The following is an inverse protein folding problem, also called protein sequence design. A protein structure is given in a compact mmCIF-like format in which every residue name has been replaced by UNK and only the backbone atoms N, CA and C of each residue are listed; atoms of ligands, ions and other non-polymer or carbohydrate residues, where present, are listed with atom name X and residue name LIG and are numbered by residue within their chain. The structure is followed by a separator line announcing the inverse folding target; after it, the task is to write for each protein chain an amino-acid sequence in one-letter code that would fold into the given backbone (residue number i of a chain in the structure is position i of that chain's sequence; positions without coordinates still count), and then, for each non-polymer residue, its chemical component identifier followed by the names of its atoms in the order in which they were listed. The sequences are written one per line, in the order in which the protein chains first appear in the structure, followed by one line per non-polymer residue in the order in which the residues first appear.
data_IF_623230460287
#
_entry.id   IF_623230460287
#
_cell.length_a   1.000
_cell.length_b   1.000
_cell.length_c   1.000
_cell.angle_alpha   90.00
_cell.angle_beta   90.00
_cell.angle_gamma   90.00
#
_symmetry.space_group_name_H-M   'P 1'
#
loop_
_entity.id
_entity.type
_entity.pdbx_description
1 polymer ?
#
# COMPACT_ATOMS: atom_id res chain seq x y z
N UNK A 1 -22.70 -37.06 -21.32
CA UNK A 1 -22.15 -36.76 -19.93
C UNK A 1 -21.01 -35.83 -20.32
N UNK A 2 -21.30 -34.38 -20.45
CA UNK A 2 -20.29 -33.38 -21.63
C UNK A 2 -19.44 -33.04 -20.87
N UNK A 3 -18.53 -32.64 -21.60
CA UNK A 3 -17.35 -30.95 -21.37
C UNK A 3 -17.73 -30.25 -20.54
N UNK A 4 -18.76 -29.55 -20.16
CA UNK A 4 -19.48 -28.75 -18.83
C UNK A 4 -19.30 -29.36 -17.91
N UNK A 5 -19.39 -30.51 -17.55
CA UNK A 5 -19.57 -31.63 -16.37
C UNK A 5 -18.25 -31.51 -15.73
N UNK A 6 -17.23 -32.08 -16.62
CA UNK A 6 -15.66 -32.13 -15.91
C UNK A 6 -15.05 -30.96 -16.31
N UNK A 7 -15.18 -29.71 -16.90
CA UNK A 7 -14.96 -28.65 -16.67
C UNK A 7 -15.52 -27.58 -15.08
N UNK A 8 -16.99 -28.23 -14.92
CA UNK A 8 -17.26 -27.44 -13.79
C UNK A 8 -16.83 -28.05 -12.31
N UNK A 9 -16.60 -29.33 -12.75
CA UNK A 9 -15.69 -30.43 -11.52
C UNK A 9 -13.97 -29.75 -11.78
N UNK A 10 -13.05 -29.24 -12.13
CA UNK A 10 -12.30 -28.77 -12.27
C UNK A 10 -12.01 -27.53 -11.59
N UNK A 11 -13.03 -26.60 -12.28
CA UNK A 11 -13.49 -25.36 -11.79
C UNK A 11 -13.66 -25.17 -9.92
N UNK A 12 -14.28 -26.70 -9.70
CA UNK A 12 -14.91 -26.53 -7.89
C UNK A 12 -13.33 -27.04 -7.26
N UNK A 13 -12.93 -27.93 -8.19
CA UNK A 13 -11.48 -28.55 -7.83
C UNK A 13 -10.60 -27.61 -7.87
N UNK A 14 -10.21 -26.42 -8.23
CA UNK A 14 -9.60 -25.24 -8.31
C UNK A 14 -9.29 -24.20 -7.42
N UNK A 15 -11.09 -23.82 -7.24
CA UNK A 15 -11.79 -22.69 -6.11
C UNK A 15 -11.32 -23.65 -4.88
N UNK A 16 -11.78 -24.94 -4.80
CA UNK A 16 -11.41 -25.22 -3.50
C UNK A 16 -9.80 -25.48 -3.06
N UNK A 17 -8.83 -25.97 -4.01
CA UNK A 17 -7.21 -25.89 -4.02
C UNK A 17 -7.31 -24.11 -3.42
N UNK A 18 -7.69 -23.15 -4.17
CA UNK A 18 -7.34 -22.18 -3.55
C UNK A 18 -7.67 -21.52 -1.94
N UNK A 19 -9.06 -22.32 -1.97
CA UNK A 19 -9.28 -21.55 -0.19
C UNK A 19 -8.45 -23.23 0.44
N UNK A 20 -8.32 -24.21 0.20
CA UNK A 20 -7.38 -25.31 0.83
C UNK A 20 -6.10 -24.65 0.69
N UNK A 21 -5.40 -24.01 -0.05
CA UNK A 21 -4.11 -23.21 -0.04
C UNK A 21 -4.21 -21.89 0.51
N UNK A 22 -5.61 -21.13 1.84
CA UNK A 22 -5.50 -20.36 2.47
C UNK A 22 -5.50 -21.03 3.60
N UNK A 23 -5.89 -22.26 3.80
CA UNK A 23 -4.74 -23.23 5.00
C UNK A 23 -3.67 -23.84 5.16
N UNK A 24 -3.34 -24.40 3.87
CA UNK A 24 -1.86 -24.56 3.20
C UNK A 24 -0.72 -23.54 3.25
N UNK A 25 -1.20 -22.47 2.66
CA UNK A 25 -0.08 -20.96 2.48
C UNK A 25 -0.15 -20.47 3.73
N UNK A 26 -1.00 -20.73 4.78
CA UNK A 26 -0.70 -20.54 6.39
C UNK A 26 0.57 -21.47 6.52
N UNK A 27 0.52 -22.90 6.66
CA UNK A 27 1.25 -23.29 6.60
C UNK A 27 2.93 -23.36 5.95
N UNK A 28 3.04 -23.46 4.93
CA UNK A 28 4.02 -22.92 3.43
C UNK A 28 4.53 -21.75 3.94
N UNK A 29 3.65 -20.68 4.45
CA UNK A 29 4.33 -19.59 4.76
C UNK A 29 4.85 -19.33 6.64
N UNK A 30 4.29 -20.07 7.45
CA UNK A 30 4.96 -20.50 8.74
C UNK A 30 5.90 -21.32 8.49
N UNK A 31 6.39 -22.57 7.31
CA UNK A 31 7.39 -23.14 7.10
C UNK A 31 8.44 -22.33 6.47
N UNK A 32 8.14 -21.78 5.77
CA UNK A 32 9.19 -20.42 5.11
C UNK A 32 9.74 -19.32 5.98
N UNK A 33 8.79 -19.45 7.08
CA UNK A 33 9.25 -17.82 8.32
C UNK A 33 10.26 -19.29 9.02
N UNK A 34 9.72 -20.35 9.49
CA UNK A 34 10.40 -21.02 10.29
C UNK A 34 12.17 -21.50 9.86
N UNK A 35 11.93 -21.31 8.24
CA UNK A 35 13.41 -21.89 7.46
C UNK A 35 14.47 -20.75 7.75
N UNK A 36 13.90 -19.40 7.15
CA UNK A 36 14.47 -18.00 7.37
C UNK A 36 15.00 -17.94 8.91
N UNK A 37 14.17 -18.60 9.67
CA UNK A 37 14.20 -17.82 11.24
C UNK A 37 15.64 -18.65 11.92
N UNK A 38 16.34 -19.82 11.12
CA UNK A 38 17.51 -20.20 11.64
C UNK A 38 18.77 -19.75 11.68
N UNK A 39 18.87 -18.56 11.16
CA UNK A 39 20.10 -17.28 10.71
C UNK A 39 20.51 -15.76 11.62
N UNK A 40 18.99 -15.94 12.44
CA UNK A 40 19.95 -14.96 13.47
C UNK A 40 19.17 -14.65 14.63
N UNK A 41 19.47 -15.26 15.22
CA UNK A 41 19.22 -15.22 17.13
C UNK A 41 19.49 -13.81 17.75
N UNK A 42 18.43 -13.01 17.85
CA UNK A 42 17.76 -12.45 19.55
C UNK A 42 16.77 -11.07 19.49
N UNK A 43 16.50 -10.48 17.83
CA UNK A 43 15.27 -9.98 18.10
C UNK A 43 14.99 -9.50 16.98
N UNK A 44 13.68 -10.42 16.95
CA UNK A 44 12.40 -10.12 15.60
C UNK A 44 11.15 -11.18 15.82
N UNK A 45 11.18 -11.30 16.96
CA UNK A 45 9.82 -11.92 17.57
C UNK A 45 8.64 -11.62 17.08
N UNK A 46 8.33 -10.39 16.76
CA UNK A 46 6.93 -9.51 16.82
C UNK A 46 6.39 -9.68 15.04
N UNK A 47 7.42 -9.45 14.54
CA UNK A 47 6.95 -9.46 13.00
C UNK A 47 6.22 -10.64 12.29
N UNK A 48 6.68 -12.04 12.63
CA UNK A 48 5.73 -13.29 12.17
C UNK A 48 4.28 -13.40 12.12
N UNK A 49 3.58 -12.82 13.48
CA UNK A 49 2.31 -12.82 13.85
C UNK A 49 1.56 -12.61 13.81
N UNK A 50 1.74 -11.17 12.90
CA UNK A 50 0.89 -9.97 12.29
C UNK A 50 1.23 -10.57 10.71
N UNK A 51 1.96 -10.84 9.99
CA UNK A 51 2.00 -11.16 8.78
C UNK A 51 0.68 -12.21 8.40
N UNK A 52 0.96 -13.08 8.96
CA UNK A 52 -0.23 -14.22 9.38
C UNK A 52 -1.61 -14.36 8.69
N UNK A 53 -2.18 -13.16 9.41
CA UNK A 53 -3.63 -12.46 9.33
C UNK A 53 -3.88 -11.97 8.29
N UNK A 54 -3.23 -11.10 7.80
CA UNK A 54 -2.94 -10.20 6.74
C UNK A 54 -2.98 -11.18 5.52
N UNK A 55 -2.32 -11.98 5.15
CA UNK A 55 -2.54 -12.50 4.22
C UNK A 55 -3.24 -13.44 3.82
N UNK A 56 -3.73 -14.24 4.60
CA UNK A 56 -5.24 -15.04 5.38
C UNK A 56 -6.16 -13.95 4.72
N UNK A 57 -6.37 -12.83 5.25
CA UNK A 57 -7.64 -11.87 4.81
C UNK A 57 -7.15 -11.64 2.90
N UNK A 58 -6.14 -11.32 2.53
CA UNK A 58 -5.85 -11.18 1.15
C UNK A 58 -6.32 -12.63 0.45
N UNK A 59 -6.06 -13.68 0.89
CA UNK A 59 -6.52 -14.67 0.11
C UNK A 59 -7.58 -15.19 0.31
N UNK A 60 -8.34 -15.10 1.61
CA UNK A 60 -9.92 -15.12 1.50
C UNK A 60 -10.72 -13.92 0.57
N UNK A 61 -10.51 -12.79 0.90
CA UNK A 61 -11.18 -11.58 -0.11
C UNK A 61 -10.77 -12.06 -1.65
N UNK A 62 -9.94 -12.53 -2.44
CA UNK A 62 -9.40 -12.86 -3.66
C UNK A 62 -10.63 -14.33 -4.01
N UNK A 63 -10.38 -14.83 -3.36
CA UNK A 63 -10.81 -16.28 -3.57
C UNK A 63 -12.66 -15.79 -3.31
N UNK A 64 -13.01 -15.18 -2.35
CA UNK A 64 -14.69 -14.41 -2.34
C UNK A 64 -14.86 -14.05 -3.55
N UNK A 65 -13.80 -12.83 -3.79
CA UNK A 65 -13.97 -12.20 -5.31
C UNK A 65 -14.01 -13.21 -6.58
N UNK A 66 -13.60 -13.91 -6.74
CA UNK A 66 -13.45 -14.77 -8.16
C UNK A 66 -15.11 -15.79 -7.95
N UNK A 67 -15.23 -16.07 -6.70
CA UNK A 67 -16.16 -16.67 -6.50
C UNK A 67 -17.17 -16.40 -7.09
N UNK A 68 -17.75 -14.83 -6.51
CA UNK A 68 -18.76 -13.54 -6.97
C UNK A 68 -18.84 -13.61 -8.55
N UNK A 69 -17.46 -13.29 -8.86
CA UNK A 69 -17.53 -13.12 -10.50
C UNK A 69 -18.34 -14.70 -10.99
N UNK A 70 -17.57 -15.78 -10.61
CA UNK A 70 -18.04 -17.03 -11.38
C UNK A 70 -19.80 -17.19 -11.18
N UNK A 71 -20.06 -16.88 -9.65
CA UNK A 71 -21.34 -17.20 -9.74
C UNK A 71 -22.29 -16.13 -10.33
N UNK A 72 -21.84 -14.96 -9.90
CA UNK A 72 -22.84 -13.92 -10.22
C UNK A 72 -23.21 -14.23 -12.14
N UNK A 73 -21.90 -14.32 -12.69
CA UNK A 73 -22.20 -13.97 -13.91
C UNK A 73 -22.38 -15.61 -14.59
N UNK A 74 -22.63 -16.55 -13.77
CA UNK A 74 -23.18 -17.49 -14.64
C UNK A 74 -24.37 -17.62 -15.50
N UNK A 75 -24.40 -18.48 -16.38
CA UNK A 75 -25.85 -18.84 -17.05
C UNK A 75 -25.85 -17.60 -18.12
N UNK A 76 -25.16 -16.56 -17.84
CA UNK A 76 -25.57 -15.10 -18.70
C UNK A 76 -25.04 -15.34 -19.85
N UNK A 77 -25.92 -14.85 -21.12
CA UNK A 77 -24.84 -15.11 -22.44
C UNK A 77 -24.34 -13.03 -22.70
N UNK A 78 -22.96 -14.02 -22.69
CA UNK A 78 -21.67 -13.30 -22.89
C UNK A 78 -21.95 -11.56 -24.19
N UNK A 79 -21.66 -10.75 -23.82
CA UNK A 79 -22.26 -9.48 -24.45
C UNK A 79 -23.54 -8.96 -24.59
N UNK A 80 -24.16 -9.48 -23.63
CA UNK A 80 -25.76 -8.83 -23.32
C UNK A 80 -25.83 -7.73 -22.63
N UNK A 81 -26.93 -7.31 -22.82
CA UNK A 81 -27.10 -6.00 -22.01
C UNK A 81 -27.20 -6.35 -20.22
N UNK A 82 -27.82 -7.14 -19.95
CA UNK A 82 -28.02 -8.46 -19.01
C UNK A 82 -26.57 -8.61 -18.12
N UNK A 83 -25.57 -8.86 -19.01
CA UNK A 83 -24.18 -9.71 -18.44
C UNK A 83 -23.12 -7.95 -18.36
N UNK A 84 -23.81 -7.40 -18.69
CA UNK A 84 -22.44 -5.88 -18.66
C UNK A 84 -23.62 -5.52 -17.62
N UNK A 85 -24.82 -4.75 -17.23
CA UNK A 85 -25.69 -4.88 -15.75
C UNK A 85 -24.91 -5.48 -14.70
N UNK A 86 -24.44 -7.14 -14.95
CA UNK A 86 -24.42 -7.80 -13.55
C UNK A 86 -22.63 -8.22 -13.43
N UNK A 87 -22.02 -7.46 -14.79
CA UNK A 87 -20.69 -7.26 -14.35
C UNK A 87 -20.62 -5.84 -13.23
N UNK A 88 -21.12 -4.94 -14.00
CA UNK A 88 -20.61 -4.13 -12.77
C UNK A 88 -21.45 -4.17 -11.38
N UNK A 89 -22.75 -4.95 -11.21
CA UNK A 89 -22.44 -5.14 -9.89
C UNK A 89 -22.00 -6.29 -9.47
N UNK A 90 -21.15 -6.89 -9.97
CA UNK A 90 -20.08 -7.28 -9.20
C UNK A 90 -18.90 -6.55 -8.95
N UNK A 91 -18.66 -5.48 -10.02
CA UNK A 91 -17.19 -4.47 -9.74
C UNK A 91 -17.26 -4.11 -8.63
N UNK A 92 -18.89 -3.56 -8.17
CA UNK A 92 -18.70 -2.55 -7.56
C UNK A 92 -18.59 -3.59 -5.92
N UNK A 93 -19.33 -4.39 -5.65
CA UNK A 93 -18.85 -5.32 -4.94
C UNK A 93 -17.74 -5.86 -4.08
N UNK A 94 -17.14 -6.43 -5.27
CA UNK A 94 -15.92 -6.27 -5.08
C UNK A 94 -14.91 -5.56 -5.21
N UNK A 95 -15.00 -4.53 -5.37
CA UNK A 95 -14.79 -2.80 -5.06
C UNK A 95 -14.37 -2.57 -3.48
N UNK A 96 -15.75 -2.84 -2.59
CA UNK A 96 -16.05 -2.45 -1.78
C UNK A 96 -15.60 -3.50 -0.98
N UNK A 97 -15.22 -5.10 -1.15
CA UNK A 97 -14.58 -6.23 -0.21
C UNK A 97 -13.12 -6.14 -0.72
N UNK A 98 -12.29 -5.62 -1.45
CA UNK A 98 -10.99 -5.09 -1.38
C UNK A 98 -10.47 -3.82 -0.50
N UNK A 99 -11.82 -2.46 -0.92
CA UNK A 99 -11.97 -1.53 0.12
C UNK A 99 -11.57 -1.75 1.56
N UNK A 100 -12.40 -2.83 1.97
CA UNK A 100 -12.53 -3.28 3.12
C UNK A 100 -11.32 -4.26 3.88
N UNK A 101 -10.37 -5.00 2.72
CA UNK A 101 -9.00 -5.68 3.12
C UNK A 101 -8.02 -4.54 2.88
N UNK A 102 -8.05 -3.44 2.45
CA UNK A 102 -7.17 -2.19 2.32
C UNK A 102 -7.35 -1.52 3.53
N UNK A 103 -8.32 -1.59 4.19
CA UNK A 103 -8.68 -0.48 5.67
C UNK A 103 -8.37 -1.38 7.15
N UNK A 104 -8.74 -2.47 6.77
CA UNK A 104 -7.75 -3.79 7.74
C UNK A 104 -6.50 -4.05 7.58
N UNK A 105 -5.72 -3.89 6.50
CA UNK A 105 -4.75 -4.36 6.61
C UNK A 105 -3.40 -2.86 6.94
N UNK A 106 -4.02 -2.27 6.25
CA UNK A 106 -3.23 -0.81 5.99
C UNK A 106 -2.29 -1.07 5.17
N UNK A 107 -1.70 0.56 5.90
CA UNK A 107 -0.31 0.58 4.65
C UNK A 107 0.05 -0.02 3.63
N UNK A 108 0.99 -1.18 3.02
CA UNK A 108 1.00 -1.46 1.95
C UNK A 108 -0.38 -1.98 1.01
N UNK A 109 -1.93 -2.59 1.64
CA UNK A 109 -2.89 -2.36 1.01
C UNK A 109 -3.63 -1.10 0.67
N UNK A 110 -3.94 -0.05 1.36
CA UNK A 110 -4.07 0.81 1.33
C UNK A 110 -3.02 1.83 -0.14
N UNK A 111 -2.28 1.53 -0.19
CA UNK A 111 -1.29 1.93 -0.92
C UNK A 111 -1.78 1.24 -2.68
N UNK A 112 -1.34 -0.30 -2.21
CA UNK A 112 -2.26 -0.93 -3.67
C UNK A 112 -3.09 -0.27 -4.08
N UNK A 113 -4.41 -0.40 -3.25
CA UNK A 113 -5.91 0.38 -3.31
C UNK A 113 -5.77 1.62 -4.06
N UNK A 114 -4.82 2.78 -3.92
CA UNK A 114 -4.43 4.50 -3.88
C UNK A 114 -4.15 3.85 -5.41
N UNK A 115 -3.22 3.13 -5.36
CA UNK A 115 -2.64 2.98 -6.76
C UNK A 115 -3.37 2.33 -7.88
N UNK A 116 -4.27 1.33 -7.26
CA UNK A 116 -5.29 0.78 -7.84
C UNK A 116 -6.37 2.53 -8.60
N UNK A 117 -6.59 3.08 -7.94
CA UNK A 117 -8.08 4.14 -7.80
C UNK A 117 -7.46 5.11 -8.84
N UNK A 118 -5.85 5.30 -8.86
CA UNK A 118 -5.24 6.27 -10.20
C UNK A 118 -4.92 5.21 -11.01
N UNK A 119 -5.47 4.12 -11.62
CA UNK A 119 -5.00 3.79 -12.92
C UNK A 119 -6.83 4.06 -13.84
N UNK A 120 -6.14 4.40 -15.32
CA UNK A 120 -7.79 4.58 -15.70
C UNK A 120 -8.06 3.32 -16.46
N UNK A 121 -7.19 2.26 -16.80
CA UNK A 121 -7.90 0.73 -17.33
C UNK A 121 -8.63 -0.04 -16.17
N UNK A 122 -8.43 0.36 -15.19
CA UNK A 122 -9.44 -0.59 -14.47
C UNK A 122 -11.15 0.04 -14.26
N UNK A 123 -11.80 -1.06 -14.37
CA UNK A 123 -13.53 -0.72 -14.16
C UNK A 123 -14.01 0.82 -12.81
N UNK A 124 -14.77 1.30 -13.63
CA UNK A 124 -14.81 3.13 -13.09
C UNK A 124 -15.33 2.59 -11.43
N UNK A 125 -15.94 1.20 -11.26
CA UNK A 125 -16.68 0.58 -9.52
C UNK A 125 -15.14 0.67 -8.94
N UNK A 126 -13.90 -0.21 -9.20
CA UNK A 126 -12.86 0.02 -8.37
C UNK A 126 -12.25 1.45 -7.91
N UNK A 127 -12.14 2.46 -9.32
CA UNK A 127 -11.72 3.93 -9.44
C UNK A 127 -12.28 4.65 -8.01
N UNK A 128 -13.74 4.57 -8.28
CA UNK A 128 -14.18 5.18 -7.68
C UNK A 128 -14.28 5.14 -5.87
N UNK A 129 -14.39 3.66 -5.73
CA UNK A 129 -15.00 3.07 -4.34
C UNK A 129 -13.48 3.11 -3.46
N UNK A 130 -11.94 2.83 -4.78
CA UNK A 130 -11.07 3.19 -3.86
C UNK A 130 -10.47 4.12 -3.92
N UNK A 131 -11.08 5.50 -4.34
CA UNK A 131 -10.60 6.89 -3.71
C UNK A 131 -11.05 7.00 -2.63
N UNK A 132 -11.19 6.68 -2.06
CA UNK A 132 -11.69 6.57 -0.03
C UNK A 132 -10.37 6.99 0.15
N UNK A 133 -9.40 5.65 -0.22
CA UNK A 133 -8.64 5.78 0.73
C UNK A 133 -7.38 6.37 0.57
N UNK A 134 -7.47 7.86 -0.35
CA UNK A 134 -6.52 9.16 0.02
C UNK A 134 -7.03 9.93 0.97
N UNK A 135 -7.82 9.66 2.00
CA UNK A 135 -8.11 10.36 3.01
C UNK A 135 -6.78 9.92 4.36
N UNK A 136 -6.93 10.79 5.44
CA UNK A 136 -5.71 11.07 6.38
C UNK A 136 -5.37 10.04 6.95
N UNK A 137 -4.44 8.98 6.64
CA UNK A 137 -4.69 7.65 7.49
C UNK A 137 -4.04 8.18 9.46
N UNK A 138 -4.50 7.15 9.79
CA UNK A 138 -4.04 6.97 11.66
C UNK A 138 -3.00 7.20 12.02
N UNK A 139 -2.27 7.83 12.51
CA UNK A 139 -0.73 7.96 12.47
C UNK A 139 -0.34 7.13 14.02
N UNK A 140 1.04 6.36 13.57
CA UNK A 140 1.98 5.75 14.95
C UNK A 140 2.20 6.37 15.49
N UNK A 141 1.92 6.13 17.07
CA UNK A 141 2.13 6.48 18.26
C UNK A 141 3.57 6.75 18.33
N UNK A 142 3.89 8.33 18.84
CA UNK A 142 5.31 8.58 18.95
C UNK A 142 6.65 7.88 19.57
N UNK A 143 6.70 6.93 20.40
CA UNK A 143 7.51 6.03 20.80
C UNK A 143 7.63 5.13 19.88
N UNK A 144 7.16 4.48 18.57
CA UNK A 144 7.17 3.69 17.66
C UNK A 144 8.29 4.42 16.73
N UNK A 145 7.79 6.09 16.54
CA UNK A 145 8.57 6.53 15.73
C UNK A 145 9.96 6.52 16.16
N UNK A 146 9.71 6.83 17.28
CA UNK A 146 11.43 7.79 17.98
C UNK A 146 12.47 6.37 17.90
N UNK A 147 11.97 4.88 18.16
CA UNK A 147 12.88 3.89 17.83
C UNK A 147 13.07 3.90 16.28
N UNK A 148 12.50 4.47 15.59
CA UNK A 148 13.08 4.28 14.32
C UNK A 148 13.75 5.68 13.68
N UNK A 149 13.86 6.83 14.18
CA UNK A 149 14.47 7.74 14.60
C UNK A 149 15.95 7.53 14.91
N UNK A 150 15.64 6.45 15.97
CA UNK A 150 16.95 6.22 17.00
C UNK A 150 17.91 5.90 16.33
N UNK A 151 16.97 4.48 15.57
CA UNK A 151 18.10 3.43 14.65
C UNK A 151 18.68 4.05 13.25
N UNK A 152 18.13 5.14 13.04
CA UNK A 152 18.84 5.65 11.62
C UNK A 152 19.86 7.19 12.18
N UNK A 153 19.50 7.82 13.00
CA UNK A 153 19.92 8.78 13.10
C UNK A 153 21.05 8.95 14.41
N UNK A 154 20.89 8.10 15.41
CA UNK A 154 21.65 7.79 16.51
C UNK A 154 20.56 8.12 17.76
N UNK A 155 21.37 7.53 19.12
CA UNK A 155 20.30 7.50 20.28
C UNK A 155 19.83 8.68 21.02
N UNK A 156 20.51 9.24 20.75
CA UNK A 156 20.23 10.95 21.62
C UNK A 156 19.85 12.15 20.35
N UNK A 157 18.36 11.99 20.06
CA UNK A 157 17.73 13.08 19.13
C UNK A 157 18.06 14.08 19.44
N UNK A 158 18.63 15.10 20.53
CA UNK A 158 18.77 16.16 21.56
C UNK A 158 19.58 16.69 20.73
N UNK A 159 20.67 16.06 20.46
CA UNK A 159 21.72 16.17 20.23
C UNK A 159 21.65 16.92 18.60
N UNK A 160 20.55 16.45 17.59
CA UNK A 160 20.31 16.87 16.56
C UNK A 160 19.33 18.00 16.43
N UNK A 161 18.04 17.99 17.37
CA UNK A 161 16.89 18.67 16.96
C UNK A 161 17.18 19.38 18.85
N UNK A 162 16.77 20.77 18.16
CA UNK A 162 16.83 22.07 19.94
C UNK A 162 15.17 21.58 19.97
N UNK A 163 14.22 21.01 19.02
CA UNK A 163 12.78 20.66 19.41
C UNK A 163 12.01 20.13 18.78
N UNK A 164 11.25 18.94 18.74
CA UNK A 164 10.51 18.08 17.86
C UNK A 164 8.55 17.79 18.64
N UNK A 165 8.61 17.70 17.80
CA UNK A 165 6.73 17.33 17.80
C UNK A 165 6.53 16.31 17.67
N UNK A 166 6.03 15.98 19.14
CA UNK A 166 5.46 14.51 18.89
C UNK A 166 4.16 14.34 17.79
N UNK A 167 3.19 15.02 18.32
CA UNK A 167 2.20 15.03 16.88
C UNK A 167 2.09 15.47 15.40
N UNK A 168 1.95 14.24 14.74
CA UNK A 168 2.63 14.25 13.32
C UNK A 168 1.98 15.47 12.74
N UNK A 169 2.12 16.19 11.74
CA UNK A 169 1.54 17.51 11.18
C UNK A 169 1.05 16.94 9.78
N UNK A 170 0.94 15.56 9.59
CA UNK A 170 0.65 14.51 8.43
C UNK A 170 0.94 13.30 8.24
N UNK A 171 0.37 12.44 8.06
CA UNK A 171 0.41 10.98 8.59
C UNK A 171 0.10 10.33 6.92
N UNK A 172 0.46 9.53 6.16
CA UNK A 172 0.18 8.66 4.82
C UNK A 172 0.09 7.37 5.52
N UNK A 173 0.11 6.45 4.13
CA UNK A 173 -0.21 4.97 3.89
C UNK A 173 1.66 4.15 4.58
N UNK A 174 2.72 5.26 4.77
CA UNK A 174 3.43 3.84 4.72
C UNK A 174 4.74 4.75 5.83
N UNK A 175 4.06 6.21 6.26
CA UNK A 175 5.45 7.25 6.81
C UNK A 175 4.07 8.46 7.55
N UNK A 176 4.85 9.11 8.58
CA UNK A 176 4.10 9.98 8.98
C UNK A 176 5.35 11.18 8.92
N UNK A 177 4.90 12.80 9.03
CA UNK A 177 5.62 13.54 9.16
C UNK A 177 5.67 14.57 9.70
N UNK A 178 6.65 14.84 10.74
CA UNK A 178 6.51 15.67 11.83
C UNK A 178 7.58 16.77 11.66
N UNK A 179 7.33 17.80 12.21
CA UNK A 179 7.87 19.09 12.21
C UNK A 179 8.30 19.57 13.77
N UNK A 180 9.87 19.78 12.90
CA UNK A 180 11.38 19.86 13.98
C UNK A 180 12.02 21.16 13.54
N UNK A 181 13.13 21.78 14.79
CA UNK A 181 13.42 22.76 14.87
C UNK A 181 15.36 22.16 15.30
N UNK A 182 16.06 22.08 14.07
CA UNK A 182 17.29 22.12 14.28
C UNK A 182 18.54 22.89 15.21
N UNK A 183 19.10 23.05 15.77
CA UNK A 183 19.96 23.18 16.45
C UNK A 183 20.62 24.06 16.04
N UNK A 184 20.72 24.58 14.68
CA UNK A 184 21.10 25.72 14.29
C UNK A 184 19.62 26.82 13.86
N UNK A 185 18.78 26.65 14.30
CA UNK A 185 17.60 27.28 14.16
C UNK A 185 16.62 26.69 12.76
N UNK A 186 16.80 25.87 11.97
CA UNK A 186 16.25 25.72 10.78
C UNK A 186 15.17 24.68 11.18
N UNK A 187 13.83 25.39 10.79
CA UNK A 187 12.58 24.63 10.81
C UNK A 187 12.46 23.05 9.68
N UNK A 188 12.74 22.01 9.95
CA UNK A 188 12.54 20.93 9.18
C UNK A 188 11.05 20.06 9.14
N UNK A 189 11.24 19.70 8.21
CA UNK A 189 9.44 18.20 7.95
C UNK A 189 10.71 17.03 8.14
N UNK A 190 10.16 16.00 8.90
CA UNK A 190 11.19 14.92 8.99
C UNK A 190 9.51 13.50 9.21
N UNK A 191 10.10 13.19 7.80
CA UNK A 191 9.16 12.32 7.41
C UNK A 191 9.63 10.87 7.62
N UNK A 192 9.09 9.88 8.29
CA UNK A 192 9.39 8.88 9.47
C UNK A 192 8.39 7.60 8.90
N UNK A 193 9.02 6.64 8.10
CA UNK A 193 8.87 5.37 7.45
C UNK A 193 8.24 4.33 9.16
N UNK A 194 6.86 3.82 9.19
CA UNK A 194 6.35 3.00 9.84
C UNK A 194 7.49 1.87 10.23
N UNK A 195 7.54 1.41 11.71
CA UNK A 195 8.90 0.63 12.15
C UNK A 195 7.98 -0.70 11.12
N UNK A 196 9.28 -1.96 11.29
CA UNK A 196 8.91 -3.26 10.36
C UNK A 196 8.03 -2.81 9.31
N UNK A 197 7.87 -1.94 8.49
CA UNK A 197 7.45 -1.47 7.52
C UNK A 197 7.71 -2.77 6.04
N UNK A 198 9.25 -2.95 6.00
CA UNK A 198 10.36 -2.99 4.62
C UNK A 198 10.07 -4.72 4.97
N UNK A 199 10.02 -5.76 5.84
CA UNK A 199 9.90 -6.89 6.25
C UNK A 199 8.54 -7.23 5.96
N UNK A 200 7.24 -6.60 6.51
CA UNK A 200 6.03 -6.71 6.12
C UNK A 200 5.42 -6.79 4.87
N UNK A 201 6.31 -5.68 4.16
CA UNK A 201 6.03 -5.09 2.68
C UNK A 201 6.38 -6.21 1.65
N UNK A 202 7.80 -6.84 2.07
CA UNK A 202 8.68 -8.41 1.36
C UNK A 202 7.48 -9.77 1.63
N UNK A 203 6.39 -9.56 2.71
CA UNK A 203 5.60 -10.82 2.73
C UNK A 203 4.56 -10.34 1.98
N UNK A 204 3.65 -9.15 1.71
CA UNK A 204 2.82 -8.84 1.20
C UNK A 204 3.13 -8.77 -0.26
N UNK A 205 3.72 -8.09 -0.91
CA UNK A 205 4.67 -8.41 -2.21
C UNK A 205 4.26 -9.80 -2.56
N UNK A 206 4.98 -10.53 -1.83
CA UNK A 206 5.03 -11.96 -2.09
C UNK A 206 3.79 -12.90 -2.06
N UNK A 207 2.75 -12.22 -0.91
CA UNK A 207 1.09 -12.60 -1.03
C UNK A 207 0.95 -12.18 -2.55
N UNK A 208 0.62 -11.09 -2.82
CA UNK A 208 0.25 -10.30 -4.34
C UNK A 208 0.83 -11.04 -5.10
N UNK A 209 2.18 -11.76 -5.50
CA UNK A 209 2.65 -12.13 -6.64
C UNK A 209 1.96 -13.32 -6.76
N UNK A 210 1.75 -14.28 -5.67
CA UNK A 210 1.08 -14.90 -5.58
C UNK A 210 -0.22 -15.68 -6.23
N UNK A 211 -1.25 -14.46 -5.42
CA UNK A 211 -2.60 -14.14 -5.63
C UNK A 211 -2.94 -13.77 -7.25
N UNK A 212 -1.60 -13.01 -7.69
CA UNK A 212 -1.63 -12.30 -9.36
C UNK A 212 -1.70 -13.79 -10.07
N UNK A 213 -0.64 -14.59 -10.01
CA UNK A 213 -0.41 -15.86 -10.97
C UNK A 213 -1.90 -16.64 -10.80
N UNK A 214 -2.47 -16.84 -9.31
CA UNK A 214 -3.58 -17.39 -9.02
C UNK A 214 -4.71 -16.96 -10.07
N UNK A 215 -4.63 -16.08 -9.78
CA UNK A 215 -6.20 -15.02 -10.42
C UNK A 215 -5.88 -15.47 -11.95
N UNK A 216 -4.93 -15.34 -12.65
CA UNK A 216 -4.43 -15.33 -13.93
C UNK A 216 -4.74 -16.95 -14.59
N UNK A 217 -4.58 -17.69 -13.38
CA UNK A 217 -4.44 -19.19 -13.59
C UNK A 217 -6.01 -19.50 -14.02
N UNK A 218 -7.13 -18.58 -13.46
CA UNK A 218 -8.54 -18.98 -13.27
C UNK A 218 -8.77 -18.14 -14.51
N UNK A 219 -8.45 -16.62 -14.87
CA UNK A 219 -9.29 -15.97 -15.67
C UNK A 219 -7.89 -15.96 -16.84
N UNK A 220 -7.83 -16.75 -17.50
CA UNK A 220 -6.68 -16.50 -18.39
C UNK A 220 -6.66 -14.89 -19.10
N UNK A 221 -7.98 -14.95 -19.56
CA UNK A 221 -8.31 -13.56 -20.19
C UNK A 221 -8.10 -12.41 -19.87
N UNK A 222 -8.00 -11.92 -18.50
CA UNK A 222 -7.60 -10.99 -17.60
C UNK A 222 -5.77 -11.27 -17.48
N UNK A 223 -5.03 -10.37 -17.86
CA UNK A 223 -4.15 -10.40 -17.89
C UNK A 223 -3.62 -9.09 -16.26
N UNK A 224 -3.96 -10.15 -15.31
CA UNK A 224 -3.51 -8.90 -14.17
C UNK A 224 -1.73 -9.30 -13.56
N UNK A 225 -0.75 -9.85 -14.38
CA UNK A 225 0.52 -9.75 -13.30
C UNK A 225 1.39 -8.34 -13.99
N UNK A 226 0.97 -7.95 -14.77
CA UNK A 226 1.43 -6.60 -15.05
C UNK A 226 1.14 -5.91 -13.94
N UNK A 227 0.07 -5.36 -13.73
CA UNK A 227 -0.79 -4.72 -12.24
C UNK A 227 0.43 -4.86 -10.98
N UNK A 228 0.66 -5.99 -10.50
CA UNK A 228 1.25 -6.28 -9.38
C UNK A 228 2.85 -5.98 -9.99
N UNK A 229 3.15 -6.25 -11.07
CA UNK A 229 4.60 -5.88 -11.24
C UNK A 229 4.68 -4.44 -11.50
N UNK A 230 3.88 -3.46 -12.05
CA UNK A 230 3.90 -2.13 -11.87
C UNK A 230 3.69 -1.71 -10.23
N UNK A 231 3.13 -2.27 -9.65
CA UNK A 231 2.75 -1.91 -8.41
C UNK A 231 3.88 -2.15 -7.30
N UNK A 232 4.68 -3.01 -7.42
CA UNK A 232 6.00 -3.69 -6.73
C UNK A 232 7.04 -2.50 -7.21
N UNK A 233 7.32 -1.95 -8.76
CA UNK A 233 8.18 -1.09 -8.85
C UNK A 233 7.92 0.52 -7.65
N UNK A 234 6.42 0.87 -8.15
CA UNK A 234 5.72 2.25 -7.38
C UNK A 234 6.30 1.88 -5.90
N UNK A 235 6.05 0.84 -5.14
CA UNK A 235 6.06 0.39 -3.41
C UNK A 235 7.75 0.43 -3.13
N UNK A 236 8.51 -0.44 -4.15
CA UNK A 236 10.01 -0.20 -3.70
C UNK A 236 10.21 1.32 -3.60
N UNK A 237 9.82 2.00 -4.52
CA UNK A 237 10.39 3.48 -4.73
C UNK A 237 10.23 4.20 -3.63
N UNK A 238 8.90 3.86 -2.95
CA UNK A 238 8.32 4.69 -1.80
C UNK A 238 9.41 4.10 -0.40
N UNK A 239 9.18 2.80 -0.63
CA UNK A 239 10.28 2.53 0.74
C UNK A 239 11.68 2.94 0.91
N UNK A 240 12.24 3.90 -0.36
CA UNK A 240 13.51 4.28 -0.11
C UNK A 240 13.47 5.42 -0.30
N UNK A 241 13.61 6.63 0.75
CA UNK A 241 13.52 7.98 1.08
C UNK A 241 14.86 8.34 0.55
N UNK A 242 16.06 7.76 0.05
CA UNK A 242 17.07 8.59 -0.69
C UNK A 242 16.30 8.41 -1.97
N UNK A 243 16.13 7.65 -2.21
CA UNK A 243 15.09 8.00 -3.56
C UNK A 243 14.32 9.07 -3.80
N UNK A 244 13.68 8.85 -2.75
CA UNK A 244 12.58 9.95 -2.70
C UNK A 244 13.44 11.58 -2.80
N UNK A 245 14.43 11.64 -2.07
CA UNK A 245 15.08 12.80 -1.97
C UNK A 245 15.72 13.14 -2.83
N UNK A 246 16.31 12.09 -3.86
CA UNK A 246 17.42 12.28 -5.04
C UNK A 246 16.41 13.06 -6.14
N UNK A 247 15.01 12.37 -6.01
CA UNK A 247 13.61 12.57 -7.16
C UNK A 247 13.20 14.04 -7.04
N UNK A 248 13.43 14.13 -5.32
CA UNK A 248 13.27 15.89 -5.08
C UNK A 248 13.85 16.98 -5.80
N UNK A 249 15.30 16.72 -5.42
CA UNK A 249 16.47 17.82 -5.92
C UNK A 249 16.22 17.34 -7.60
N UNK A 250 16.06 16.07 -7.89
CA UNK A 250 15.99 16.44 -9.12
C UNK A 250 14.29 17.70 -9.89
N UNK A 251 13.81 17.37 -9.19
CA UNK A 251 12.80 18.29 -9.37
C UNK A 251 13.06 19.60 -9.14
N UNK A 252 13.55 19.98 -8.05
CA UNK A 252 14.03 20.97 -7.97
C UNK A 252 14.96 22.16 -9.04
N UNK A 253 15.74 20.94 -9.35
CA UNK A 253 16.72 21.69 -10.63
C UNK A 253 15.90 21.58 -12.12
N UNK A 254 14.86 21.14 -11.90
CA UNK A 254 14.05 21.46 -13.56
C UNK A 254 12.80 22.58 -12.83
N UNK A 255 12.68 22.81 -12.14
CA UNK A 255 11.45 24.15 -11.60
C UNK A 255 12.46 25.16 -11.15
N UNK A 256 13.61 25.10 -11.23
CA UNK A 256 14.50 26.36 -10.59
C UNK A 256 13.89 27.41 -11.47
N UNK A 257 13.42 27.41 -12.27
CA UNK A 257 12.97 28.96 -12.83
C UNK A 257 11.46 29.47 -12.97
N UNK A 258 10.96 28.68 -12.09
CA UNK A 258 9.34 28.68 -11.66
C UNK A 258 9.08 29.83 -10.66
N UNK A 259 8.76 30.38 -10.66
CA UNK A 259 8.33 31.23 -9.32
C UNK A 259 7.26 30.86 -8.86
N UNK A 260 6.13 30.00 -8.92
CA UNK A 260 5.35 29.38 -8.62
C UNK A 260 5.73 27.96 -7.86
N UNK A 261 6.20 27.16 -7.97
CA UNK A 261 6.78 26.30 -7.49
C UNK A 261 7.78 26.19 -6.68
N UNK A 262 7.42 25.57 -5.12
CA UNK A 262 8.72 25.86 -4.29
C UNK A 262 9.46 24.32 -4.38
N UNK A 263 10.37 23.65 -4.11
CA UNK A 263 10.60 22.82 -3.76
C UNK A 263 12.14 22.18 -2.33
N UNK A 264 11.35 21.67 -1.38
CA UNK A 264 12.04 21.88 -0.09
C UNK A 264 13.55 21.88 -0.24
N UNK A 265 14.76 22.08 0.11
CA UNK A 265 15.95 21.56 0.48
C UNK A 265 15.94 20.30 1.36
N UNK A 266 16.87 19.33 0.90
CA UNK A 266 16.80 18.28 1.63
C UNK A 266 18.21 18.06 2.06
N UNK A 267 18.28 17.78 3.65
CA UNK A 267 19.36 17.91 4.19
C UNK A 267 19.91 16.47 4.31
N UNK A 268 20.86 15.86 3.70
CA UNK A 268 21.52 15.05 3.87
C UNK A 268 22.10 14.20 4.73
N UNK A 269 22.61 14.48 5.51
CA UNK A 269 23.14 14.27 7.21
C UNK A 269 22.45 13.95 7.77
N UNK A 270 20.64 14.08 7.60
CA UNK A 270 19.45 13.68 8.40
C UNK A 270 18.57 13.12 7.51
N UNK A 271 18.66 11.94 6.64
CA UNK A 271 18.29 11.78 5.81
C UNK A 271 19.03 10.34 5.19
N UNK A 272 17.96 8.90 5.26
CA UNK A 272 18.34 7.92 5.58
C UNK A 272 17.33 7.11 4.86
N UNK A 273 17.59 5.65 4.40
CA UNK A 273 16.37 5.17 3.78
C UNK A 273 15.28 4.87 4.24
N UNK A 274 15.04 5.19 5.48
CA UNK A 274 13.82 5.74 6.33
C UNK A 274 13.42 7.05 7.11
N UNK A 275 14.12 7.56 6.80
CA UNK A 275 14.10 8.48 7.48
C UNK A 275 14.46 10.14 6.27
N UNK A 276 13.36 10.70 5.87
CA UNK A 276 13.63 12.02 5.25
C UNK A 276 14.03 13.08 5.67
N UNK A 277 14.45 14.14 5.81
CA UNK A 277 14.33 15.13 6.74
C UNK A 277 14.54 16.26 5.36
N UNK A 278 13.83 17.40 5.17
CA UNK A 278 13.53 18.97 4.45
C UNK A 278 13.09 19.44 4.94
N UNK A 279 13.54 20.38 4.36
CA UNK A 279 13.13 21.72 5.00
C UNK A 279 11.75 22.04 5.42
N UNK A 280 11.32 22.67 6.19
CA UNK A 280 9.50 22.66 6.64
C UNK A 280 9.11 23.93 5.78
N UNK A 281 8.21 23.54 4.75
CA UNK A 281 7.71 24.51 3.85
C UNK A 281 5.88 24.89 4.78
N UNK A 282 5.49 25.88 4.77
CA UNK A 282 4.00 26.25 5.21
C UNK A 282 3.32 26.65 4.40
N UNK A 283 2.01 26.23 4.18
CA UNK A 283 0.94 25.90 2.98
C UNK A 283 -0.31 25.18 3.41
N UNK A 284 -1.35 25.92 2.73
CA UNK A 284 -2.68 24.83 2.56
C UNK A 284 -2.38 23.96 1.70
N UNK A 285 -3.06 22.64 2.05
CA UNK A 285 -3.22 21.80 0.70
C UNK A 285 -4.55 22.22 -0.57
N UNK A 286 -3.78 22.14 -2.08
CA UNK A 286 -4.16 22.56 -3.11
C UNK A 286 -5.62 22.06 -3.50
N UNK A 287 -6.45 21.05 -2.85
CA UNK A 287 -7.61 21.02 -2.90
C UNK A 287 -8.86 21.22 -2.03
N UNK A 288 -8.14 21.90 -1.05
CA UNK A 288 -8.77 22.83 -0.11
C UNK A 288 -9.37 24.38 -1.00
N UNK A 289 -8.86 24.80 -2.19
CA UNK A 289 -8.67 25.52 -2.85
C UNK A 289 -10.04 25.73 -3.60
N UNK A 290 -10.62 24.48 -3.71
CA UNK A 290 -12.45 24.64 -4.20
C UNK A 290 -13.08 24.45 -3.24
N UNK A 291 -12.73 24.81 -2.13
CA UNK A 291 -13.52 25.34 -0.97
C UNK A 291 -14.28 26.77 -0.53
N UNK A 292 -12.04 27.09 -0.72
CA UNK A 292 -12.29 29.02 -0.60
C UNK A 292 -12.92 29.55 -1.60
N UNK A 293 -13.34 28.98 -2.84
CA UNK A 293 -13.76 29.76 -3.36
C UNK A 293 -15.83 29.51 -3.28
N UNK A 294 -15.90 28.58 -2.44
CA UNK A 294 -17.61 28.37 -2.53
C UNK A 294 -18.05 29.27 -0.61
N UNK A 295 -16.59 30.17 -0.09
CA UNK A 295 -16.68 30.59 1.15
C UNK A 295 -16.59 32.49 1.16
N UNK A 296 -16.68 32.87 -0.56
CA UNK A 296 -16.83 34.12 -0.35
C UNK A 296 -17.88 34.32 -1.65
N UNK A 297 -19.18 34.15 -1.25
CA UNK A 297 -20.35 35.19 -1.36
C UNK A 297 -20.78 35.37 -0.27
#
# INVERSE_FOLDING_TARGET
MTFKQNFKLLLTKKIKILLLTATTGTAALTLYTTTTATDSFTNKITSPIHAVPRSSRAISTIALTIADYKLSLRNLPVNSDSYYQKLSEVHLRSAKRILKLCEENKGFYVKAGQFVASLKQVPQEYSLVLSSLQDQAVPCSFKDIKQVLQSNLGRDLKNIFLSFDEQPVAAASIAQVHHAILKDHQEVAVKVQYPGLESQMKIDITTMSFLSKSVAWLFPDYRFNWLVTEFREVISSELDFIQEARNSEKTGKNFKNNKFVRIPHVFWELTTRQVLTMQFCWGHKVWILNLLHLSCD
#
